data_IF_044489985577
#
_entry.id   IF_044489985577
#
_cell.length_a   1.000
_cell.length_b   1.000
_cell.length_c   1.000
_cell.angle_alpha   90.00
_cell.angle_beta   90.00
_cell.angle_gamma   90.00
#
_symmetry.space_group_name_H-M   'P 1'
#
loop_
_entity.id
_entity.type
_entity.pdbx_description
1 polymer ?
#
# COMPACT_ATOMS: atom_id res chain seq x y z
N UNK A 1 -24.14 12.25 5.37
CA UNK A 1 -25.28 12.21 4.15
C UNK A 1 -24.50 11.27 3.55
N UNK A 2 -25.40 10.33 2.22
CA UNK A 2 -24.74 10.05 1.04
C UNK A 2 -25.63 9.98 -0.03
N UNK A 3 -25.45 11.25 -0.94
CA UNK A 3 -26.36 11.32 -2.05
C UNK A 3 -26.55 10.78 -3.29
N UNK A 4 -27.11 9.79 -3.87
CA UNK A 4 -26.89 8.89 -5.03
C UNK A 4 -27.25 9.87 -6.68
N UNK A 5 -26.58 10.02 -7.10
CA UNK A 5 -27.69 10.33 -8.62
C UNK A 5 -27.91 9.62 -9.40
N UNK A 6 -28.65 9.45 -10.07
CA UNK A 6 -28.90 7.70 -11.48
C UNK A 6 -28.89 8.86 -12.59
N UNK A 7 -27.82 8.89 -13.39
CA UNK A 7 -27.71 9.39 -14.74
C UNK A 7 -28.73 8.85 -15.84
N UNK A 8 -29.30 9.64 -16.28
CA UNK A 8 -30.83 8.71 -17.42
C UNK A 8 -29.97 7.55 -18.31
N UNK A 9 -28.41 7.57 -18.58
CA UNK A 9 -27.95 6.21 -18.76
C UNK A 9 -27.69 5.48 -18.01
N UNK A 10 -27.82 5.30 -16.78
CA UNK A 10 -27.53 4.27 -15.94
C UNK A 10 -28.89 3.12 -15.99
N UNK A 11 -28.33 2.01 -15.68
CA UNK A 11 -27.32 0.99 -15.55
C UNK A 11 -26.34 0.45 -17.11
N UNK A 12 -26.72 0.90 -17.57
CA UNK A 12 -26.05 0.23 -18.85
C UNK A 12 -25.05 0.99 -19.27
N UNK A 13 -24.78 2.36 -19.35
CA UNK A 13 -23.73 3.05 -20.14
C UNK A 13 -22.95 3.74 -19.20
N UNK A 14 -23.57 4.22 -17.93
CA UNK A 14 -22.77 5.19 -17.07
C UNK A 14 -22.78 4.87 -15.80
N UNK A 15 -21.75 4.93 -14.88
CA UNK A 15 -22.03 4.42 -13.46
C UNK A 15 -22.91 5.28 -12.43
N UNK A 16 -23.41 5.26 -11.52
CA UNK A 16 -24.20 5.82 -10.74
C UNK A 16 -23.09 7.00 -10.17
N UNK A 17 -23.39 8.03 -9.68
CA UNK A 17 -22.87 9.53 -9.35
C UNK A 17 -22.57 9.60 -7.29
N UNK A 18 -22.01 9.17 -6.86
CA UNK A 18 -21.71 9.33 -5.38
C UNK A 18 -21.57 10.28 -4.60
N UNK A 19 -21.71 11.24 -3.69
CA UNK A 19 -21.55 12.57 -3.15
C UNK A 19 -21.52 12.22 -1.42
N UNK A 20 -20.40 11.40 -1.01
CA UNK A 20 -20.39 11.10 0.48
C UNK A 20 -19.48 12.43 1.43
N UNK A 21 -20.57 12.64 2.37
CA UNK A 21 -20.56 13.86 3.10
C UNK A 21 -20.44 13.02 4.42
N UNK A 22 -19.27 12.22 4.86
CA UNK A 22 -19.19 11.95 6.56
C UNK A 22 -18.46 12.84 7.17
N UNK A 23 -17.94 13.63 7.66
CA UNK A 23 -17.43 14.32 8.80
C UNK A 23 -16.47 13.29 9.49
N UNK A 24 -17.24 12.33 10.46
CA UNK A 24 -16.52 10.90 10.76
C UNK A 24 -15.63 10.60 10.07
N UNK A 25 -15.81 10.03 8.61
CA UNK A 25 -14.65 9.12 8.05
C UNK A 25 -13.73 9.92 7.19
N UNK A 26 -12.82 9.31 7.47
CA UNK A 26 -11.31 9.65 7.52
C UNK A 26 -10.94 9.45 5.24
N UNK A 27 -10.47 10.31 4.97
CA UNK A 27 -10.43 10.55 3.44
C UNK A 27 -9.87 9.26 2.90
N UNK A 28 -9.40 8.30 3.90
CA UNK A 28 -8.95 6.82 3.37
C UNK A 28 -9.95 5.52 3.55
N UNK A 29 -10.62 5.73 4.17
CA UNK A 29 -11.96 5.24 4.68
C UNK A 29 -13.00 5.73 3.43
N UNK A 30 -13.32 6.74 2.60
CA UNK A 30 -14.30 7.49 1.69
C UNK A 30 -13.51 6.63 0.96
N UNK A 31 -12.17 7.07 0.14
CA UNK A 31 -11.52 6.25 -0.75
C UNK A 31 -11.71 5.08 -1.25
N UNK A 32 -11.41 4.62 -0.12
CA UNK A 32 -11.81 2.43 -0.04
C UNK A 32 -13.41 2.30 -0.59
N UNK A 33 -14.06 2.83 -0.10
CA UNK A 33 -15.58 3.08 0.21
C UNK A 33 -16.25 3.46 -1.35
N UNK A 34 -15.85 4.03 -1.98
CA UNK A 34 -15.53 4.37 -3.49
C UNK A 34 -15.20 3.49 -4.39
N UNK A 35 -14.10 2.73 -3.85
CA UNK A 35 -13.55 1.89 -4.93
C UNK A 35 -14.46 0.67 -5.15
N UNK A 36 -15.34 0.36 -3.65
CA UNK A 36 -15.45 -0.51 -3.68
C UNK A 36 -17.14 -0.65 -4.43
N UNK A 37 -17.64 0.35 -4.43
CA UNK A 37 -18.95 0.94 -4.69
C UNK A 37 -18.77 0.79 -6.73
N UNK A 38 -17.53 0.87 -7.30
CA UNK A 38 -17.29 1.04 -8.43
C UNK A 38 -16.70 -0.41 -8.36
N UNK A 39 -16.12 -1.25 -8.01
CA UNK A 39 -16.13 -2.87 -8.18
C UNK A 39 -17.68 -3.49 -8.41
N UNK A 40 -18.87 -3.03 -7.31
CA UNK A 40 -19.44 -3.42 -7.66
C UNK A 40 -20.36 -2.88 -8.92
N UNK A 41 -20.36 -1.94 -9.23
CA UNK A 41 -21.10 -1.45 -10.40
C UNK A 41 -20.14 -2.51 -12.01
N UNK A 42 -18.54 -2.39 -11.57
CA UNK A 42 -17.85 -3.24 -12.57
C UNK A 42 -18.56 -4.42 -12.86
N UNK A 43 -18.58 -5.34 -11.84
CA UNK A 43 -19.10 -6.25 -11.22
C UNK A 43 -20.74 -7.02 -12.00
N UNK A 44 -21.63 -6.07 -12.16
CA UNK A 44 -23.13 -6.11 -12.28
C UNK A 44 -23.76 -4.95 -13.45
N UNK A 45 -22.53 -4.70 -14.69
CA UNK A 45 -22.48 -3.92 -15.50
C UNK A 45 -23.85 -3.94 -15.99
N UNK A 46 -25.18 -3.47 -16.78
CA UNK A 46 -26.58 -3.40 -16.81
C UNK A 46 -27.43 -3.80 -16.05
N UNK A 47 -27.27 -3.78 -14.64
CA UNK A 47 -28.15 -4.29 -13.61
C UNK A 47 -28.47 -3.47 -12.69
N UNK A 48 -29.47 -3.25 -12.29
CA UNK A 48 -30.00 -2.74 -11.38
C UNK A 48 -29.39 -2.76 -9.80
N UNK A 49 -28.19 -2.17 -9.47
CA UNK A 49 -27.51 -2.68 -8.09
C UNK A 49 -27.40 -1.92 -6.97
N UNK A 50 -28.53 -1.10 -7.09
CA UNK A 50 -29.19 0.01 -5.51
C UNK A 50 -29.60 -0.80 -4.49
N UNK A 51 -29.98 -2.13 -4.58
CA UNK A 51 -29.88 -2.76 -2.87
C UNK A 51 -28.34 -3.21 -3.01
N UNK A 52 -27.72 -4.04 -3.42
CA UNK A 52 -26.34 -4.32 -3.38
C UNK A 52 -25.72 -3.29 -2.68
N UNK A 53 -25.82 -2.05 -3.03
CA UNK A 53 -24.69 -1.01 -2.66
C UNK A 53 -25.38 -0.11 -1.55
N UNK A 54 -26.63 -0.46 -1.30
CA UNK A 54 -27.24 0.20 -0.24
C UNK A 54 -26.84 -0.47 1.21
N UNK A 55 -26.82 -2.05 0.78
CA UNK A 55 -25.92 -3.24 1.90
C UNK A 55 -24.69 -2.97 1.78
N UNK A 56 -23.73 -2.51 1.18
CA UNK A 56 -22.43 -2.48 0.87
C UNK A 56 -21.85 -1.27 1.77
N UNK A 57 -22.77 -0.36 1.62
CA UNK A 57 -22.50 0.99 2.45
C UNK A 57 -22.39 0.57 3.71
N UNK A 58 -24.13 0.15 4.29
CA UNK A 58 -24.35 -0.10 5.35
C UNK A 58 -23.79 -0.92 6.06
N UNK A 59 -22.69 -2.15 5.42
CA UNK A 59 -21.73 -3.08 6.32
C UNK A 59 -20.58 -2.61 6.65
N UNK A 60 -20.37 -1.51 5.80
CA UNK A 60 -18.94 -0.41 5.51
C UNK A 60 -19.05 0.62 6.81
N UNK A 61 -20.55 0.99 6.72
CA UNK A 61 -20.64 1.78 8.19
C UNK A 61 -21.04 1.18 9.36
N UNK A 62 -21.38 0.12 9.16
CA UNK A 62 -21.54 -0.64 10.80
C UNK A 62 -20.16 -1.16 11.02
N UNK A 63 -18.96 -1.54 10.09
CA UNK A 63 -18.02 -1.74 10.35
C UNK A 63 -17.07 -0.56 11.34
N UNK A 64 -17.47 0.93 10.42
CA UNK A 64 -16.71 1.85 11.00
C UNK A 64 -17.28 2.11 12.61
N UNK A 65 -18.35 2.03 12.95
CA UNK A 65 -19.22 2.70 13.56
C UNK A 65 -18.35 1.75 14.81
N UNK A 66 -18.79 0.46 14.47
CA UNK A 66 -18.18 -1.03 15.71
C UNK A 66 -16.77 -0.39 15.99
N UNK A 67 -15.81 0.55 15.26
CA UNK A 67 -14.51 1.01 15.49
C UNK A 67 -14.71 1.80 16.50
N UNK A 68 -15.53 2.96 16.47
CA UNK A 68 -15.81 4.09 16.87
C UNK A 68 -16.42 3.93 18.39
N UNK A 69 -16.94 2.96 18.77
CA UNK A 69 -17.53 2.62 20.13
C UNK A 69 -16.86 2.51 21.28
N UNK A 70 -15.65 1.94 21.05
CA UNK A 70 -14.12 1.23 22.03
C UNK A 70 -12.92 2.56 21.98
N UNK A 71 -13.16 3.31 21.73
CA UNK A 71 -12.64 4.53 22.10
C UNK A 71 -12.55 5.04 23.48
N UNK A 72 -13.28 4.67 24.45
CA UNK A 72 -12.51 5.00 25.89
C UNK A 72 -12.46 3.41 26.77
N UNK A 73 -11.68 3.72 27.00
CA UNK A 73 -10.60 2.66 28.27
C UNK A 73 -10.08 1.40 27.81
N UNK A 74 -8.51 1.69 27.89
CA UNK A 74 -7.65 0.60 28.15
C UNK A 74 -7.12 -0.33 27.12
N UNK A 75 -6.36 -0.84 26.27
CA UNK A 75 -5.64 -2.00 25.93
C UNK A 75 -6.45 -3.85 26.31
N UNK A 76 -5.74 -4.28 25.76
CA UNK A 76 -6.15 -4.78 24.55
C UNK A 76 -6.79 -5.95 24.05
N UNK A 77 -7.77 -6.58 23.28
CA UNK A 77 -7.60 -7.81 22.68
C UNK A 77 -8.57 -7.76 20.93
N UNK A 78 -7.06 -8.42 20.26
CA UNK A 78 -6.84 -8.94 19.09
C UNK A 78 -8.24 -9.79 18.94
N UNK A 79 -9.44 -9.43 17.99
CA UNK A 79 -9.91 -11.08 16.99
C UNK A 79 -9.95 -11.55 16.38
N UNK A 80 -9.36 -12.62 16.46
CA UNK A 80 -8.85 -13.47 15.46
C UNK A 80 -9.82 -13.59 14.28
N UNK A 81 -9.44 -12.86 12.88
CA UNK A 81 -10.06 -14.18 11.78
C UNK A 81 -8.67 -14.99 12.23
N UNK A 82 -9.65 -15.92 12.52
CA UNK A 82 -8.50 -17.68 12.38
C UNK A 82 -7.17 -17.35 11.13
N UNK A 83 -6.12 -16.97 11.91
CA UNK A 83 -4.95 -16.90 10.79
C UNK A 83 -4.30 -18.29 10.39
N UNK A 84 -4.90 -19.50 11.26
CA UNK A 84 -4.59 -20.60 10.81
C UNK A 84 -4.53 -21.44 9.46
N UNK A 85 -5.30 -20.94 8.39
CA UNK A 85 -5.35 -21.48 7.27
C UNK A 85 -4.77 -20.47 6.04
N UNK A 86 -4.30 -19.68 6.30
CA UNK A 86 -3.24 -19.50 5.21
C UNK A 86 -1.76 -19.02 5.69
N UNK A 87 -0.89 -20.03 5.89
CA UNK A 87 0.65 -19.97 5.86
C UNK A 87 1.13 -19.19 4.82
N UNK A 88 1.09 -18.09 4.42
CA UNK A 88 1.17 -16.39 3.69
C UNK A 88 3.00 -16.99 4.31
N UNK A 89 3.70 -17.64 3.44
CA UNK A 89 5.28 -18.05 3.77
C UNK A 89 5.63 -16.32 2.91
N UNK A 90 5.98 -15.44 4.19
CA UNK A 90 6.52 -14.12 3.89
C UNK A 90 7.55 -14.31 3.78
N UNK A 91 8.41 -13.90 2.82
CA UNK A 91 9.91 -13.63 2.51
C UNK A 91 10.65 -13.06 3.81
N UNK A 92 11.74 -13.38 4.02
CA UNK A 92 12.72 -12.38 5.23
C UNK A 92 12.66 -11.35 4.97
N UNK A 93 12.69 -10.06 6.18
CA UNK A 93 12.71 -8.78 5.66
C UNK A 93 14.02 -8.32 6.74
N UNK A 94 14.83 -7.79 5.41
CA UNK A 94 16.43 -7.31 5.72
C UNK A 94 16.07 -5.95 6.20
N UNK A 95 16.11 -5.67 7.39
CA UNK A 95 15.68 -3.77 7.48
C UNK A 95 17.18 -3.06 7.87
N UNK A 96 17.34 -2.21 6.96
CA UNK A 96 18.44 -1.14 7.05
C UNK A 96 18.91 -0.65 8.28
N UNK A 97 19.94 0.57 8.22
CA UNK A 97 20.09 1.18 9.50
C UNK A 97 19.57 2.85 9.12
N UNK A 98 19.13 3.39 10.53
CA UNK A 98 17.64 4.63 10.18
C UNK A 98 18.83 5.41 9.71
N UNK A 99 18.87 6.57 8.74
CA UNK A 99 19.24 7.49 8.07
C UNK A 99 18.45 8.72 9.01
N UNK A 100 19.34 9.15 10.22
CA UNK A 100 18.51 10.58 10.36
C UNK A 100 19.03 12.34 9.79
N UNK A 101 18.36 12.79 9.38
CA UNK A 101 18.63 14.35 8.79
C UNK A 101 17.69 15.43 8.79
N UNK A 102 17.92 16.40 9.60
CA UNK A 102 17.55 17.71 9.94
C UNK A 102 15.81 16.37 11.08
N UNK A 103 16.04 16.26 11.31
CA UNK A 103 14.58 15.68 12.60
C UNK A 103 13.52 14.51 11.51
N UNK A 104 14.09 14.93 10.12
CA UNK A 104 13.23 13.53 9.12
C UNK A 104 14.77 12.34 9.36
N UNK A 105 13.56 11.12 9.52
CA UNK A 105 14.43 9.83 9.58
C UNK A 105 13.78 9.22 8.49
N UNK A 106 14.49 8.06 7.84
CA UNK A 106 14.72 7.56 6.68
C UNK A 106 15.27 5.75 7.14
N UNK A 107 14.28 4.87 6.73
CA UNK A 107 14.80 3.69 6.75
C UNK A 107 14.63 2.55 5.64
N UNK A 108 15.49 2.13 4.92
CA UNK A 108 15.36 0.61 4.15
C UNK A 108 15.09 -0.60 4.69
N UNK A 109 13.70 -0.58 3.75
CA UNK A 109 13.57 -2.54 4.18
C UNK A 109 14.12 -3.62 2.51
N UNK A 110 14.36 -4.58 2.61
CA UNK A 110 14.67 -5.10 1.32
C UNK A 110 14.45 -6.67 1.08
N UNK A 111 13.67 -7.34 0.99
CA UNK A 111 13.21 -9.05 1.02
C UNK A 111 13.55 -9.49 -0.87
N UNK A 112 13.59 -10.77 -0.42
CA UNK A 112 13.52 -11.25 -1.81
C UNK A 112 12.25 -12.15 -2.31
N UNK A 113 11.96 -11.68 -3.01
CA UNK A 113 10.54 -11.85 -3.73
C UNK A 113 10.19 -12.44 -5.69
N UNK A 114 9.91 -13.28 -5.36
CA UNK A 114 9.70 -14.28 -7.12
C UNK A 114 8.10 -13.98 -7.87
N UNK A 115 7.48 -13.32 -6.74
CA UNK A 115 5.67 -13.18 -7.35
C UNK A 115 5.49 -11.92 -6.60
N UNK A 116 4.13 -11.38 -7.17
CA UNK A 116 3.38 -10.52 -6.36
C UNK A 116 2.64 -10.73 -5.14
N UNK A 117 2.46 -11.76 -4.95
CA UNK A 117 1.90 -12.37 -4.21
C UNK A 117 2.82 -11.95 -2.69
N UNK A 118 4.36 -12.76 -2.89
CA UNK A 118 5.55 -11.76 -1.73
C UNK A 118 5.00 -10.65 -1.87
N UNK A 119 5.16 -9.72 -3.00
CA UNK A 119 5.32 -8.17 -2.47
C UNK A 119 4.34 -7.43 -1.61
N UNK A 120 3.29 -8.05 -1.56
CA UNK A 120 1.52 -7.80 -0.96
C UNK A 120 2.05 -8.38 0.59
N UNK A 121 2.67 -9.48 0.52
CA UNK A 121 2.58 -10.05 1.96
C UNK A 121 4.08 -9.10 2.60
N UNK A 122 4.98 -9.32 2.24
CA UNK A 122 5.82 -8.09 2.61
C UNK A 122 5.60 -6.70 3.25
N UNK A 123 5.15 -6.06 2.15
CA UNK A 123 4.17 -4.70 2.04
C UNK A 123 2.92 -5.17 3.68
N UNK A 124 2.17 -6.13 3.19
CA UNK A 124 1.15 -6.64 4.85
C UNK A 124 2.29 -6.49 6.24
N UNK A 125 2.94 -7.30 6.01
CA UNK A 125 3.71 -7.45 7.51
C UNK A 125 4.84 -6.67 7.57
N UNK A 126 5.09 -5.58 7.36
CA UNK A 126 6.04 -4.58 7.19
C UNK A 126 4.99 -3.03 8.10
N UNK A 127 3.76 -3.46 7.60
CA UNK A 127 2.47 -2.71 8.43
C UNK A 127 1.85 -3.09 9.58
N UNK A 128 2.31 -4.45 9.77
CA UNK A 128 1.98 -4.61 10.70
C UNK A 128 2.62 -4.05 12.21
N UNK A 129 4.04 -3.38 11.99
CA UNK A 129 4.37 -2.52 12.54
C UNK A 129 4.10 -1.08 12.66
N UNK A 130 3.28 -0.60 13.87
CA UNK A 130 3.27 0.76 13.90
C UNK A 130 4.00 1.87 13.56
N UNK A 131 5.27 1.61 13.49
CA UNK A 131 6.19 2.93 13.05
C UNK A 131 6.10 3.03 12.07
N UNK A 132 6.18 1.65 10.99
CA UNK A 132 5.99 1.86 9.63
C UNK A 132 4.71 2.05 9.54
N UNK A 133 3.73 1.97 9.30
CA UNK A 133 2.69 1.76 8.86
C UNK A 133 2.14 3.12 9.28
N UNK A 134 2.40 4.45 10.56
CA UNK A 134 2.33 5.39 10.81
C UNK A 134 3.52 6.85 10.29
N UNK A 135 4.47 5.79 9.62
CA UNK A 135 5.57 6.72 8.99
C UNK A 135 4.80 7.44 7.64
N UNK A 136 5.02 8.81 7.79
CA UNK A 136 5.01 9.68 6.44
C UNK A 136 4.68 9.08 5.28
N UNK A 137 5.50 8.55 4.57
CA UNK A 137 5.73 7.75 3.28
C UNK A 137 6.11 6.09 3.74
N UNK A 138 5.45 5.59 3.04
CA UNK A 138 6.24 4.20 2.80
C UNK A 138 6.12 4.06 1.13
N UNK A 139 7.25 4.37 0.19
CA UNK A 139 7.47 3.97 -0.81
C UNK A 139 8.05 2.92 -1.44
N UNK A 140 7.74 2.11 -2.26
CA UNK A 140 8.10 0.85 -2.39
C UNK A 140 8.73 0.79 -4.37
N UNK A 141 9.83 -0.37 -4.78
CA UNK A 141 9.78 -0.29 -5.60
C UNK A 141 10.00 -1.97 -5.69
N UNK A 142 9.77 -3.00 -7.08
CA UNK A 142 10.03 -3.90 -6.45
C UNK A 142 10.36 -4.55 -8.40
N UNK A 143 11.53 -5.03 -9.00
CA UNK A 143 11.52 -6.03 -9.77
C UNK A 143 11.45 -7.76 -9.96
N UNK A 144 11.02 -8.10 -10.44
CA UNK A 144 10.68 -9.75 -10.23
C UNK A 144 10.95 -10.05 -11.60
N UNK A 145 12.20 -11.41 -11.62
CA UNK A 145 12.42 -12.40 -13.01
C UNK A 145 11.17 -13.20 -13.31
N UNK A 146 10.65 -13.31 -14.36
CA UNK A 146 9.70 -14.57 -14.89
C UNK A 146 10.50 -15.26 -15.94
N UNK A 147 10.53 -16.71 -15.61
CA UNK A 147 11.09 -17.57 -17.21
C UNK A 147 9.95 -18.14 -17.47
N UNK A 148 9.95 -17.61 -18.95
CA UNK A 148 9.01 -18.51 -19.59
C UNK A 148 8.97 -18.90 -21.09
N UNK A 149 8.22 -19.86 -20.98
CA UNK A 149 8.64 -20.79 -22.71
C UNK A 149 9.46 -19.82 -23.87
N UNK A 150 9.08 -18.57 -23.95
CA UNK A 150 9.37 -17.74 -24.72
C UNK A 150 11.21 -16.24 -24.45
N UNK A 151 11.00 -16.66 -23.45
CA UNK A 151 11.88 -16.03 -22.54
C UNK A 151 11.97 -15.76 -21.05
N UNK A 152 12.93 -14.68 -20.90
CA UNK A 152 13.16 -14.45 -19.78
C UNK A 152 12.25 -12.62 -19.64
N UNK A 153 10.86 -12.51 -18.82
CA UNK A 153 10.70 -11.34 -18.66
C UNK A 153 10.33 -10.78 -16.90
N UNK A 154 10.62 -9.48 -16.84
CA UNK A 154 10.67 -8.51 -15.81
C UNK A 154 9.82 -7.83 -15.62
N UNK A 155 8.76 -8.49 -14.52
CA UNK A 155 7.61 -7.62 -13.46
C UNK A 155 8.43 -6.53 -13.07
N UNK A 156 7.90 -5.66 -13.21
CA UNK A 156 8.38 -4.27 -11.90
C UNK A 156 7.59 -3.57 -11.78
N UNK A 157 7.07 -2.64 -10.50
CA UNK A 157 6.63 -1.45 -10.41
C UNK A 157 6.79 -0.61 -9.44
N UNK A 158 6.20 0.36 -8.93
CA UNK A 158 6.47 1.10 -8.11
C UNK A 158 5.47 1.79 -7.15
N UNK A 159 5.69 2.37 -6.46
CA UNK A 159 4.98 3.10 -5.66
C UNK A 159 5.46 4.14 -4.88
N UNK A 160 5.04 5.75 -4.96
CA UNK A 160 5.43 6.51 -4.09
C UNK A 160 5.19 7.40 -3.01
N UNK A 161 3.60 6.50 -2.58
CA UNK A 161 2.96 6.63 -1.12
C UNK A 161 2.89 8.69 -1.08
N UNK A 162 2.59 9.30 -1.87
CA UNK A 162 2.71 10.71 -1.68
C UNK A 162 4.11 11.45 -1.78
N UNK A 163 4.83 10.70 -1.81
CA UNK A 163 6.85 11.05 -1.76
C UNK A 163 7.20 11.38 -3.11
N UNK A 164 6.63 12.57 -3.73
CA UNK A 164 6.75 12.81 -5.25
C UNK A 164 8.44 12.40 -5.97
N UNK A 165 8.03 11.23 -7.11
CA UNK A 165 9.49 11.02 -7.75
C UNK A 165 10.09 9.59 -6.64
N UNK A 166 9.83 9.49 -5.82
CA UNK A 166 10.74 8.83 -5.16
C UNK A 166 10.79 7.03 -5.36
N UNK A 167 9.85 6.27 -5.80
CA UNK A 167 9.03 4.94 -6.75
C UNK A 167 10.11 4.93 -8.10
N UNK A 168 9.88 5.75 -8.83
CA UNK A 168 10.78 5.68 -9.81
C UNK A 168 12.04 6.04 -9.84
N UNK A 169 12.67 7.15 -8.88
CA UNK A 169 13.79 6.95 -8.73
C UNK A 169 14.37 5.40 -8.39
N UNK A 170 13.96 4.74 -7.27
CA UNK A 170 14.16 3.76 -6.63
C UNK A 170 14.14 2.48 -7.66
N UNK A 171 13.15 2.81 -8.58
CA UNK A 171 12.96 1.38 -9.80
C UNK A 171 14.31 1.52 -10.34
N UNK A 172 15.01 2.89 -10.92
CA UNK A 172 16.25 3.16 -11.49
C UNK A 172 17.15 2.70 -10.94
N UNK A 173 17.07 3.07 -9.84
CA UNK A 173 18.25 2.43 -8.68
C UNK A 173 18.71 0.95 -9.08
N UNK A 174 17.61 0.34 -8.73
CA UNK A 174 17.10 -1.35 -8.63
C UNK A 174 17.74 -1.84 -10.18
N UNK A 175 17.34 -0.77 -11.27
CA UNK A 175 18.05 -1.09 -12.65
C UNK A 175 19.30 -1.14 -12.90
N UNK A 176 19.79 -0.23 -12.48
CA UNK A 176 21.24 0.65 -12.31
C UNK A 176 22.09 -0.63 -11.95
N UNK A 177 22.11 -1.40 -10.57
CA UNK A 177 22.30 -2.47 -10.03
C UNK A 177 22.16 -3.79 -10.72
N UNK A 178 21.03 -3.67 -11.59
CA UNK A 178 20.82 -5.01 -12.07
C UNK A 178 20.16 -6.28 -11.12
N UNK A 179 19.54 -5.37 -10.42
CA UNK A 179 18.98 -6.22 -9.31
C UNK A 179 17.38 -6.28 -9.70
N UNK A 180 17.59 -8.04 -9.44
CA UNK A 180 16.32 -8.59 -9.62
C UNK A 180 15.86 -9.56 -8.38
N UNK A 181 14.71 -10.06 -8.26
CA UNK A 181 13.90 -10.79 -7.56
C UNK A 181 13.72 -9.82 -6.21
N UNK A 182 14.03 -8.78 -5.99
CA UNK A 182 13.93 -8.03 -4.75
C UNK A 182 13.13 -6.99 -5.12
N UNK A 183 12.27 -6.73 -3.51
CA UNK A 183 11.76 -5.37 -3.24
C UNK A 183 12.30 -4.69 -2.27
N UNK A 184 12.18 -3.37 -2.62
CA UNK A 184 12.50 -2.82 -1.56
C UNK A 184 11.56 -1.86 -1.52
N UNK A 185 11.40 -1.52 0.00
CA UNK A 185 10.34 -0.64 0.54
C UNK A 185 11.60 0.61 1.48
N UNK A 186 11.40 1.81 1.10
CA UNK A 186 11.84 3.43 2.07
C UNK A 186 10.60 3.57 3.25
N UNK A 187 10.80 3.72 4.18
CA UNK A 187 9.79 4.24 5.16
C UNK A 187 10.47 5.71 5.24
N UNK A 188 9.75 6.87 5.47
CA UNK A 188 10.04 8.55 5.49
C UNK A 188 9.19 8.22 6.73
N UNK A 189 9.65 9.29 7.94
CA UNK A 189 8.99 10.22 8.60
C UNK A 189 9.62 12.02 8.53
N UNK A 190 8.60 12.58 8.66
CA UNK A 190 8.80 13.82 8.37
C UNK A 190 9.13 14.67 9.45
N UNK A 191 10.15 15.21 9.76
CA UNK A 191 10.04 15.83 11.10
C UNK A 191 10.11 17.65 11.07
N UNK A 192 9.49 17.97 10.06
CA UNK A 192 8.77 19.44 9.92
C UNK A 192 9.65 20.17 9.14
N UNK A 193 10.72 19.96 8.56
CA UNK A 193 11.70 20.49 8.11
C UNK A 193 11.81 19.76 6.13
N UNK A 194 11.69 20.92 5.62
CA UNK A 194 11.64 20.65 4.32
C UNK A 194 12.90 19.95 3.64
N UNK A 195 13.74 19.23 3.47
CA UNK A 195 14.80 18.38 3.02
C UNK A 195 15.34 18.99 1.27
N UNK A 196 14.07 19.31 0.53
CA UNK A 196 13.77 19.56 -0.72
C UNK A 196 14.76 18.07 -1.45
N UNK A 197 15.52 18.67 -2.72
CA UNK A 197 16.02 17.63 -3.52
C UNK A 197 17.14 16.59 -2.65
N UNK A 198 17.52 16.93 -1.46
CA UNK A 198 18.69 16.41 -0.59
C UNK A 198 17.86 14.60 0.28
N UNK A 199 16.46 15.05 0.46
CA UNK A 199 15.96 13.68 0.57
C UNK A 199 15.80 12.21 -0.43
N UNK A 200 15.73 12.70 -1.54
CA UNK A 200 16.32 11.58 -2.29
C UNK A 200 17.96 10.96 -2.36
N UNK A 201 18.92 11.99 -2.06
CA UNK A 201 20.10 10.53 -1.88
C UNK A 201 19.68 9.80 -0.59
N UNK A 202 19.05 10.42 0.78
CA UNK A 202 19.07 9.52 2.05
C UNK A 202 17.79 8.17 1.72
N UNK A 203 16.66 8.49 0.63
CA UNK A 203 16.20 7.49 0.06
C UNK A 203 16.68 6.60 -0.73
N UNK A 204 17.65 6.88 -1.54
CA UNK A 204 18.37 5.84 -2.32
C UNK A 204 19.27 5.44 -1.28
N UNK A 205 20.36 6.29 -0.66
CA UNK A 205 20.91 5.57 0.70
C UNK A 205 20.49 4.60 0.92
N UNK A 206 19.37 4.70 1.69
CA UNK A 206 18.36 3.57 2.78
C UNK A 206 18.44 2.50 1.72
N UNK A 207 17.85 2.60 0.40
CA UNK A 207 17.35 1.62 0.03
C UNK A 207 18.99 0.88 -0.20
N UNK A 208 19.77 1.17 -1.06
CA UNK A 208 20.96 0.68 -1.08
C UNK A 208 21.41 -0.42 0.36
N UNK A 209 22.08 0.04 1.18
CA UNK A 209 22.05 0.12 2.23
C UNK A 209 21.36 -1.78 2.75
N UNK A 210 19.75 -1.93 2.47
CA UNK A 210 18.94 -2.44 2.83
C UNK A 210 19.07 -3.12 2.27
N UNK A 211 19.51 -3.37 0.58
CA UNK A 211 19.82 -4.19 -0.32
C UNK A 211 21.10 -5.17 0.11
N UNK A 212 21.94 -4.12 0.61
CA UNK A 212 23.33 -4.45 1.28
C UNK A 212 23.26 -5.80 2.03
N UNK A 213 22.78 -5.05 3.10
CA UNK A 213 22.73 -6.23 4.15
C UNK A 213 21.53 -7.55 3.62
N UNK A 214 20.95 -7.42 2.97
CA UNK A 214 20.05 -8.59 2.74
C UNK A 214 20.95 -9.41 2.07
N UNK A 215 21.90 -9.47 1.61
CA UNK A 215 22.85 -10.19 0.45
C UNK A 215 23.04 -10.40 -0.92
N UNK A 216 21.48 -9.60 -1.02
CA UNK A 216 20.86 -9.09 -2.36
C UNK A 216 21.80 -8.64 -3.60
N UNK A 217 23.06 -7.67 -3.04
CA UNK A 217 23.87 -7.44 -4.05
C UNK A 217 24.13 -8.28 -4.99
N UNK A 218 24.59 -8.39 -6.04
CA UNK A 218 25.64 -9.15 -7.23
C UNK A 218 26.81 -8.91 -7.14
N UNK A 219 27.70 -9.17 -6.86
CA UNK A 219 29.05 -8.92 -7.01
C UNK A 219 29.89 -9.05 -8.31
#
# INVERSE_FOLDING_TARGET
MLHVTMPPEYPTLSPLKYELSAPWMDRRAKANLRNLLDDVYLENIGEVIIYQLVEKVRDFVRKAKSTETRKKTVTPVIKSLDKTKLKINCPEITHGEVIVDRKSSFQGHAAEVHSVEDVNAVITKLKENKKILNATHNMYTYRIERKTAKGTTILQDCDNDGEAHAGGRLLHLLQVLDQKNTLVVVSRWYGGIQLGPHRFRHINNAARQAIQQAGLLQK
#
